data_IF_888797600683
#
_entry.id   IF_888797600683
#
_cell.length_a   1.000
_cell.length_b   1.000
_cell.length_c   1.000
_cell.angle_alpha   90.00
_cell.angle_beta   90.00
_cell.angle_gamma   90.00
#
_symmetry.space_group_name_H-M   'P 1'
#
loop_
_entity.id
_entity.type
_entity.pdbx_description
1 polymer ?
#
# COMPACT_ATOMS: atom_id res chain seq x y z
N UNK A 1 16.05 20.30 3.84
CA UNK A 1 15.45 20.67 2.68
C UNK A 1 14.63 19.20 2.63
N UNK A 2 13.28 18.97 1.64
CA UNK A 2 12.59 17.91 2.12
C UNK A 2 13.36 16.13 0.95
N UNK A 3 14.31 17.08 -0.30
CA UNK A 3 15.31 15.40 -0.69
C UNK A 3 16.25 15.38 0.11
N UNK A 4 16.80 16.59 1.16
CA UNK A 4 17.77 15.88 1.59
C UNK A 4 17.25 15.19 3.33
N UNK A 5 16.00 14.86 3.67
CA UNK A 5 15.47 14.28 4.84
C UNK A 5 15.01 12.88 3.52
N UNK A 6 14.52 12.73 2.49
CA UNK A 6 14.63 11.54 1.39
C UNK A 6 15.58 10.57 1.61
N UNK A 7 17.19 11.67 0.77
CA UNK A 7 18.64 11.11 1.19
C UNK A 7 18.71 10.18 2.45
N UNK A 8 18.22 10.46 3.34
CA UNK A 8 18.87 10.27 4.69
C UNK A 8 18.08 8.76 4.91
N UNK A 9 16.57 9.01 4.61
CA UNK A 9 15.68 7.88 4.75
C UNK A 9 16.38 7.08 3.45
N UNK A 10 16.86 6.85 2.39
CA UNK A 10 17.10 5.98 1.17
C UNK A 10 18.55 5.42 2.07
N UNK A 11 19.32 6.09 2.62
CA UNK A 11 20.29 5.55 3.13
C UNK A 11 20.35 4.68 4.42
N UNK A 12 19.65 5.41 5.07
CA UNK A 12 18.50 4.14 6.75
C UNK A 12 18.15 2.90 6.04
N UNK A 13 17.45 3.31 4.89
CA UNK A 13 16.58 1.80 4.59
C UNK A 13 17.41 0.90 3.43
N UNK A 14 18.68 1.27 3.08
CA UNK A 14 19.65 0.31 2.64
C UNK A 14 20.57 -0.38 3.68
N UNK A 15 20.54 0.48 4.77
CA UNK A 15 21.16 -0.31 5.89
C UNK A 15 20.26 -1.14 6.61
N UNK A 16 19.10 -1.64 6.74
CA UNK A 16 18.28 -2.01 7.19
C UNK A 16 17.33 -1.34 8.52
N UNK A 17 18.02 -0.09 8.69
CA UNK A 17 17.97 1.14 9.65
C UNK A 17 16.07 1.23 9.31
N UNK A 18 14.95 0.24 9.83
CA UNK A 18 13.92 0.75 9.01
C UNK A 18 13.22 2.03 10.38
N UNK A 19 13.81 2.25 11.20
CA UNK A 19 13.64 3.05 11.91
C UNK A 19 13.62 3.95 11.91
N UNK A 20 15.13 4.47 11.75
CA UNK A 20 15.50 6.14 10.84
C UNK A 20 15.01 6.27 9.48
N UNK A 21 14.98 5.45 8.67
CA UNK A 21 14.17 5.21 7.38
C UNK A 21 12.81 6.21 7.41
N UNK A 22 11.89 5.46 8.42
CA UNK A 22 10.57 5.96 8.34
C UNK A 22 10.45 7.50 9.56
N UNK A 23 11.55 7.53 9.91
CA UNK A 23 11.38 8.96 10.42
C UNK A 23 11.92 10.20 9.61
N UNK A 24 13.28 9.57 8.49
CA UNK A 24 13.11 10.36 7.63
C UNK A 24 12.71 10.86 6.63
N UNK A 25 12.06 9.35 5.78
CA UNK A 25 10.70 10.00 4.95
C UNK A 25 9.43 10.33 5.44
N UNK A 26 9.26 10.44 6.64
CA UNK A 26 8.24 11.22 7.53
C UNK A 26 8.24 12.77 7.37
N UNK A 27 9.31 13.07 7.72
CA UNK A 27 9.93 14.34 7.65
C UNK A 27 9.80 15.07 6.11
N UNK A 28 10.44 14.47 5.11
CA UNK A 28 10.57 14.39 3.60
C UNK A 28 9.09 14.87 3.43
N UNK A 29 7.91 14.15 3.54
CA UNK A 29 6.74 14.07 3.12
C UNK A 29 6.27 15.09 3.93
N UNK A 30 6.66 15.60 5.34
CA UNK A 30 5.79 16.85 6.26
C UNK A 30 6.15 18.30 5.38
N UNK A 31 7.62 17.94 4.97
CA UNK A 31 8.33 19.25 4.16
C UNK A 31 7.60 19.62 2.98
N UNK A 32 7.00 18.51 2.11
CA UNK A 32 6.80 18.55 1.02
C UNK A 32 5.46 17.54 0.49
N UNK A 33 4.69 17.60 0.82
CA UNK A 33 3.15 16.34 0.94
C UNK A 33 2.61 16.21 -0.35
N UNK A 34 3.14 16.94 -1.68
CA UNK A 34 2.69 17.31 -2.72
C UNK A 34 3.67 16.11 -3.89
N UNK A 35 5.07 15.62 -3.27
CA UNK A 35 5.69 14.60 -3.70
C UNK A 35 5.40 13.43 -3.33
N UNK A 36 4.53 12.44 -4.26
CA UNK A 36 4.28 11.20 -3.59
C UNK A 36 5.80 10.28 -3.68
N UNK A 37 6.60 10.45 -4.27
CA UNK A 37 7.48 9.44 -3.75
C UNK A 37 7.91 9.22 -1.94
N UNK A 38 7.94 10.51 -1.67
CA UNK A 38 8.25 10.65 -0.07
C UNK A 38 7.03 9.72 0.89
N UNK A 39 6.05 9.55 0.65
CA UNK A 39 5.28 9.11 1.48
C UNK A 39 4.81 7.48 0.48
N UNK A 40 5.20 7.13 -0.60
CA UNK A 40 5.75 6.03 -1.46
C UNK A 40 6.57 4.99 -0.50
N UNK A 41 7.98 6.06 -0.26
CA UNK A 41 8.86 5.29 0.18
C UNK A 41 8.90 4.82 1.64
N UNK A 42 7.97 6.08 2.67
CA UNK A 42 7.77 5.74 3.93
C UNK A 42 6.48 4.85 4.22
N UNK A 43 5.57 3.90 3.15
CA UNK A 43 4.61 3.21 3.11
C UNK A 43 5.67 1.59 2.54
N UNK A 44 6.42 1.46 2.63
CA UNK A 44 7.82 0.31 1.55
C UNK A 44 8.13 0.11 3.14
N UNK A 45 8.87 1.40 4.04
CA UNK A 45 9.23 1.04 5.05
C UNK A 45 8.29 0.37 6.35
N UNK A 46 7.12 0.78 5.98
CA UNK A 46 6.11 0.46 6.79
C UNK A 46 5.53 -1.24 6.42
N UNK A 47 5.33 -1.35 5.34
CA UNK A 47 5.09 -2.61 4.56
C UNK A 47 6.02 -3.69 5.19
N UNK A 48 7.03 -3.39 5.47
CA UNK A 48 8.74 -4.32 5.80
C UNK A 48 8.49 -4.13 7.27
N UNK A 49 7.78 -3.47 8.23
CA UNK A 49 8.20 -3.38 9.59
C UNK A 49 6.56 -4.19 10.14
N UNK A 50 5.68 -4.94 9.17
CA UNK A 50 4.62 -5.23 9.13
C UNK A 50 3.08 -4.27 9.75
N UNK A 51 3.83 -3.22 9.69
CA UNK A 51 2.32 -2.23 10.11
C UNK A 51 1.49 -1.69 9.14
N UNK A 52 1.07 -2.76 8.68
CA UNK A 52 -0.11 -2.35 7.39
C UNK A 52 -1.04 -1.61 7.75
N UNK A 53 -1.80 -1.13 8.58
CA UNK A 53 -2.23 -0.09 8.98
C UNK A 53 -2.08 1.12 8.37
N UNK A 54 -0.63 1.71 9.21
CA UNK A 54 0.11 2.91 8.76
C UNK A 54 0.57 2.65 6.74
N UNK A 55 1.07 1.54 6.39
CA UNK A 55 1.46 1.20 5.12
C UNK A 55 0.15 1.49 4.10
N UNK A 56 -1.05 1.81 4.75
CA UNK A 56 -2.12 1.41 3.38
C UNK A 56 -2.46 3.41 4.01
N UNK A 57 -2.39 3.77 5.02
CA UNK A 57 -2.27 5.36 5.18
C UNK A 57 -1.58 6.22 4.15
N UNK A 58 -0.08 5.59 4.29
CA UNK A 58 1.05 6.17 3.82
C UNK A 58 1.01 5.87 2.43
N UNK A 59 0.30 4.82 1.55
CA UNK A 59 -0.17 4.79 0.42
C UNK A 59 -1.14 5.55 -0.17
N UNK A 60 -2.09 5.99 0.92
CA UNK A 60 -3.21 6.90 0.41
C UNK A 60 -3.11 8.30 0.05
N UNK A 61 -1.72 8.56 1.31
CA UNK A 61 -1.19 9.83 0.81
C UNK A 61 -0.33 10.03 -0.27
N UNK A 62 0.22 8.83 -0.78
CA UNK A 62 0.76 8.82 -2.06
C UNK A 62 0.71 9.29 -3.12
N UNK A 63 -0.87 8.07 -3.08
CA UNK A 63 -1.97 8.04 -4.24
C UNK A 63 -2.56 9.44 -4.58
N UNK A 64 -3.00 10.24 -3.21
CA UNK A 64 -3.44 12.01 -3.40
C UNK A 64 -2.62 12.33 -3.59
N UNK A 65 -1.13 12.51 -3.85
CA UNK A 65 -0.35 13.95 -4.01
C UNK A 65 -0.29 13.01 -5.86
N UNK A 66 -0.33 11.96 -6.56
CA UNK A 66 -0.26 11.57 -7.57
C UNK A 66 -2.03 12.10 -8.52
N UNK A 67 -2.57 11.40 -8.17
CA UNK A 67 -3.60 12.18 -8.56
C UNK A 67 -3.89 13.40 -9.01
N UNK A 68 -3.19 14.33 -7.85
CA UNK A 68 -3.26 15.54 -7.66
C UNK A 68 -2.10 16.53 -9.16
N UNK A 69 -0.97 15.51 -9.46
CA UNK A 69 -0.08 15.61 -10.80
C UNK A 69 -1.00 15.07 -12.15
N UNK A 70 -2.10 14.33 -11.81
CA UNK A 70 -2.90 13.95 -13.29
C UNK A 70 -3.65 14.51 -13.07
N UNK A 71 -3.88 15.58 -13.66
CA UNK A 71 -5.09 16.60 -13.67
C UNK A 71 -6.47 16.28 -14.91
N UNK A 72 -7.42 16.30 -14.48
CA UNK A 72 -8.52 16.29 -16.15
C UNK A 72 -9.52 17.37 -15.53
N UNK A 73 -9.72 18.39 -16.51
CA UNK A 73 -10.57 19.14 -16.44
C UNK A 73 -10.39 19.54 -14.64
N UNK A 74 -9.53 20.28 -14.79
CA UNK A 74 -9.28 20.84 -12.95
C UNK A 74 -9.69 19.61 -11.91
N UNK A 75 -9.66 18.39 -12.22
CA UNK A 75 -10.67 16.67 -11.55
C UNK A 75 -9.28 16.37 -10.97
N UNK A 76 -8.68 15.95 -10.02
CA UNK A 76 -7.82 14.64 -10.00
C UNK A 76 -8.33 13.19 -10.42
N UNK A 77 -7.52 12.93 -11.63
CA UNK A 77 -8.21 11.95 -11.92
C UNK A 77 -7.48 9.98 -11.48
N UNK A 78 -7.60 9.52 -11.42
CA UNK A 78 -6.61 7.83 -11.71
C UNK A 78 -5.64 8.03 -12.22
N UNK A 79 -4.15 7.78 -11.70
CA UNK A 79 -3.28 7.52 -12.72
C UNK A 79 -3.30 6.71 -13.66
N UNK A 80 -2.73 6.67 -14.66
CA UNK A 80 -2.22 6.18 -16.03
C UNK A 80 -1.65 4.93 -15.48
N UNK A 81 -2.38 3.40 -16.32
CA UNK A 81 -1.81 2.37 -15.99
C UNK A 81 -0.31 1.86 -16.18
N UNK A 82 0.24 2.66 -16.60
CA UNK A 82 1.53 2.98 -17.13
C UNK A 82 2.21 3.64 -15.99
N UNK A 83 2.10 5.01 -15.18
CA UNK A 83 2.31 4.90 -14.19
C UNK A 83 3.32 3.54 -13.04
N UNK A 84 4.42 3.56 -13.04
CA UNK A 84 5.22 2.99 -12.36
C UNK A 84 5.42 2.49 -10.86
N UNK A 85 5.07 4.05 -10.76
CA UNK A 85 4.74 4.41 -8.97
C UNK A 85 3.47 4.07 -8.47
N UNK A 86 2.41 4.58 -9.32
CA UNK A 86 0.99 3.69 -9.32
C UNK A 86 0.52 2.44 -9.02
N UNK A 87 1.33 1.09 -9.91
CA UNK A 87 1.73 0.26 -10.31
C UNK A 87 2.34 -0.39 -8.63
N UNK A 88 3.71 0.28 -8.58
CA UNK A 88 4.09 -0.57 -6.86
C UNK A 88 3.29 -0.11 -5.94
N UNK A 89 2.53 1.13 -5.68
CA UNK A 89 1.54 1.57 -4.76
C UNK A 89 0.45 0.43 -4.69
N UNK A 90 -0.25 -0.27 -5.71
CA UNK A 90 -1.48 -0.84 -6.37
C UNK A 90 -1.06 -1.97 -5.42
N UNK A 91 0.10 -2.36 -6.23
CA UNK A 91 0.56 -3.84 -5.32
C UNK A 91 0.68 -4.47 -3.72
N UNK A 92 1.68 -3.03 -3.48
CA UNK A 92 1.88 -3.01 -2.36
C UNK A 92 0.07 -2.60 -1.19
N UNK A 93 -0.62 -2.58 -1.73
CA UNK A 93 -1.65 -1.65 -1.21
C UNK A 93 -2.71 -3.28 -1.25
N UNK A 94 -2.98 -4.20 -2.19
CA UNK A 94 -3.16 -5.06 -1.96
C UNK A 94 -2.74 -6.31 -0.86
N UNK A 95 -1.72 -6.66 -1.22
CA UNK A 95 -0.25 -6.85 -0.04
C UNK A 95 -0.74 -6.73 1.16
N UNK A 96 -0.71 -5.10 1.39
CA UNK A 96 -1.45 -4.94 2.78
C UNK A 96 -2.20 -5.41 3.72
N UNK A 97 -3.35 -5.06 3.02
CA UNK A 97 -4.75 -5.55 3.04
C UNK A 97 -4.74 -7.19 3.32
N UNK A 98 -4.47 -8.04 2.33
CA UNK A 98 -4.55 -9.40 2.79
C UNK A 98 -3.87 -9.47 4.01
N UNK A 99 -2.97 -8.69 4.43
CA UNK A 99 -2.07 -8.92 5.53
C UNK A 99 -2.53 -7.98 7.24
N UNK A 100 -3.53 -7.47 6.92
CA UNK A 100 -3.93 -6.62 7.86
C UNK A 100 -5.23 -7.03 8.72
N UNK A 101 -4.90 -7.63 9.99
CA UNK A 101 -5.67 -7.65 11.12
C UNK A 101 -6.95 -6.52 11.32
N UNK A 102 -7.95 -7.71 11.01
CA UNK A 102 -9.54 -6.75 11.20
C UNK A 102 -9.11 -5.97 12.13
N UNK A 103 -8.61 -5.98 13.22
CA UNK A 103 -9.04 -5.38 14.75
C UNK A 103 -8.42 -3.87 14.33
N UNK A 104 -8.22 -3.06 13.70
CA UNK A 104 -7.83 -1.31 13.90
C UNK A 104 -8.13 -0.56 12.67
N UNK A 105 -9.50 -0.37 13.01
CA UNK A 105 -10.50 0.47 12.53
C UNK A 105 -11.03 1.76 13.47
N UNK A 106 -10.73 2.49 14.63
CA UNK A 106 -11.47 3.18 15.22
C UNK A 106 -10.65 4.62 15.43
N UNK A 107 -10.73 5.28 14.73
CA UNK A 107 -9.58 6.74 14.93
C UNK A 107 -9.76 7.48 14.27
N UNK A 108 -10.99 7.68 13.07
CA UNK A 108 -11.10 8.77 11.87
C UNK A 108 -12.60 9.41 11.86
N UNK A 109 -12.55 10.98 11.88
CA UNK A 109 -13.54 11.49 11.72
C UNK A 109 -14.31 11.39 10.72
N UNK A 110 -15.59 11.20 10.60
CA UNK A 110 -17.03 10.82 9.25
C UNK A 110 -16.28 11.79 7.63
N UNK A 111 -16.21 13.00 8.04
CA UNK A 111 -15.67 13.56 6.69
C UNK A 111 -13.90 13.12 6.23
N UNK A 112 -13.28 12.98 6.84
CA UNK A 112 -11.48 11.79 6.15
C UNK A 112 -12.09 11.02 6.46
N UNK A 113 -13.02 9.90 6.47
CA UNK A 113 -13.06 8.70 6.06
C UNK A 113 -13.95 8.43 4.91
N UNK A 114 -14.74 9.21 4.25
CA UNK A 114 -15.03 9.48 2.96
C UNK A 114 -14.25 9.99 2.01
N UNK A 115 -13.60 10.82 2.46
CA UNK A 115 -11.98 11.37 1.01
C UNK A 115 -11.40 10.12 1.26
N UNK A 116 -11.15 9.62 2.16
CA UNK A 116 -10.24 8.19 2.46
C UNK A 116 -10.47 7.01 1.45
N UNK A 117 -12.22 6.79 1.74
CA UNK A 117 -12.72 5.72 0.39
C UNK A 117 -12.78 6.26 -0.13
N UNK A 118 -12.63 7.11 -1.03
CA UNK A 118 -12.71 7.86 -2.15
C UNK A 118 -11.30 7.00 -2.78
N UNK A 119 -10.50 7.40 -2.38
CA UNK A 119 -8.96 7.69 -2.71
C UNK A 119 -8.68 5.71 -3.09
N UNK A 120 -9.28 4.85 -1.89
CA UNK A 120 -9.43 3.36 -1.64
C UNK A 120 -10.04 2.97 -2.62
N UNK A 121 -10.89 3.06 -3.04
CA UNK A 121 -12.23 3.02 -4.38
C UNK A 121 -11.56 3.18 -5.50
N UNK A 122 -11.12 3.88 -5.78
CA UNK A 122 -9.55 4.61 -6.52
C UNK A 122 -8.43 3.77 -6.96
N UNK A 123 -7.62 3.39 -6.23
CA UNK A 123 -6.97 2.34 -6.24
C UNK A 123 -7.44 0.87 -6.48
N UNK A 124 -8.01 0.71 -5.90
CA UNK A 124 -9.06 -0.84 -6.09
C UNK A 124 -9.57 -0.96 -7.79
N UNK A 125 -10.02 0.18 -8.43
CA UNK A 125 -10.13 0.19 -9.62
C UNK A 125 -9.40 0.00 -10.34
N UNK A 126 -8.33 0.88 -10.17
CA UNK A 126 -6.91 0.54 -10.92
C UNK A 126 -6.22 -0.87 -10.49
N UNK A 127 -6.05 -1.20 -9.31
CA UNK A 127 -5.77 -2.91 -9.40
C UNK A 127 -7.27 -3.90 -10.24
N UNK A 128 -7.73 -3.51 -10.41
CA UNK A 128 -8.87 -4.68 -11.01
C UNK A 128 -8.71 -4.10 -12.50
N UNK A 129 -8.45 -3.04 -13.32
CA UNK A 129 -7.74 -2.54 -14.74
C UNK A 129 -6.25 -3.28 -14.79
N UNK A 130 -5.47 -3.32 -14.12
CA UNK A 130 -4.19 -4.44 -13.98
C UNK A 130 -4.03 -5.35 -14.08
N UNK A 131 -5.33 -6.11 -13.45
CA UNK A 131 -5.55 -7.28 -13.14
C UNK A 131 -6.17 -7.99 -14.47
N UNK A 132 -6.69 -6.83 -15.26
CA UNK A 132 -7.48 -7.64 -16.75
C UNK A 132 -6.09 -7.18 -17.56
N UNK A 133 -5.08 -6.24 -17.57
CA UNK A 133 -4.14 -6.21 -18.72
C UNK A 133 -3.08 -7.48 -19.11
N UNK A 134 -3.16 -7.97 -20.21
CA UNK A 134 -2.51 -9.67 -20.15
C UNK A 134 -3.12 -10.83 -19.92
N UNK A 135 -4.45 -10.03 -19.85
CA UNK A 135 -5.52 -11.69 -19.80
C UNK A 135 -5.37 -13.14 -20.39
N UNK A 136 -4.79 -13.06 -21.88
CA UNK A 136 -4.25 -14.03 -22.40
C UNK A 136 -2.99 -14.24 -22.79
N UNK A 137 -2.27 -13.72 -21.41
CA UNK A 137 -0.91 -14.60 -21.27
C UNK A 137 -0.95 -15.96 -20.58
N UNK A 138 -0.03 -16.95 -20.83
CA UNK A 138 -0.41 -18.43 -20.29
C UNK A 138 0.13 -18.46 -19.09
N UNK A 139 1.08 -17.43 -18.61
CA UNK A 139 1.09 -17.25 -17.33
C UNK A 139 0.70 -16.37 -16.46
N UNK A 140 -0.03 -16.14 -15.01
CA UNK A 140 -0.12 -15.22 -14.27
C UNK A 140 0.96 -14.51 -14.08
N UNK A 141 0.63 -12.85 -14.15
CA UNK A 141 1.67 -12.42 -13.28
C UNK A 141 1.57 -12.39 -11.61
N UNK A 142 2.39 -11.63 -11.08
CA UNK A 142 2.66 -11.71 -9.06
C UNK A 142 1.53 -11.23 -8.84
N UNK A 143 1.13 -9.79 -9.34
CA UNK A 143 0.17 -9.23 -9.57
C UNK A 143 -1.32 -9.25 -9.77
N UNK A 144 -1.89 -10.32 -10.85
CA UNK A 144 -2.70 -10.95 -10.86
C UNK A 144 -2.84 -12.11 -9.81
N UNK A 145 -1.94 -12.65 -9.55
CA UNK A 145 -2.28 -13.97 -8.35
C UNK A 145 -2.29 -13.30 -6.90
N UNK A 146 -1.95 -11.89 -6.74
CA UNK A 146 -1.49 -11.44 -5.22
C UNK A 146 -3.92 -10.54 -5.58
N UNK A 147 -3.84 -10.12 -6.59
CA UNK A 147 -4.85 -9.72 -6.77
C UNK A 147 -6.67 -10.91 -6.74
N UNK A 148 -5.93 -11.80 -7.59
CA UNK A 148 -7.02 -12.72 -7.13
C UNK A 148 -6.99 -13.29 -5.63
N UNK A 149 -6.09 -13.39 -5.21
CA UNK A 149 -6.12 -13.78 -3.54
C UNK A 149 -6.92 -12.90 -2.57
N UNK A 150 -6.87 -11.65 -3.06
CA UNK A 150 -7.33 -10.57 -2.52
C UNK A 150 -8.85 -10.92 -2.92
N UNK A 151 -9.34 -10.86 -3.80
CA UNK A 151 -10.77 -10.64 -4.84
C UNK A 151 -11.31 -11.91 -3.79
N UNK A 152 -10.44 -12.96 -3.91
CA UNK A 152 -11.13 -14.26 -3.12
C UNK A 152 -11.44 -14.02 -1.59
N UNK A 153 -10.43 -13.39 -1.14
CA UNK A 153 -10.67 -12.89 0.42
C UNK A 153 -11.48 -11.94 1.07
N UNK A 154 -12.21 -10.76 0.36
CA UNK A 154 -12.88 -9.69 0.36
C UNK A 154 -14.31 -10.48 -0.37
N UNK A 155 -14.27 -11.70 -1.02
CA UNK A 155 -15.87 -12.19 -1.33
C UNK A 155 -16.81 -12.56 -0.22
N UNK A 156 -18.03 -12.00 -0.41
CA UNK A 156 -18.90 -11.77 1.39
C UNK A 156 -19.29 -13.70 0.96
N UNK A 157 -19.29 -14.39 -0.05
CA UNK A 157 -19.35 -16.08 0.34
C UNK A 157 -18.32 -16.64 0.34
N UNK A 158 -17.24 -16.01 1.47
CA UNK A 158 -16.66 -17.45 1.99
C UNK A 158 -17.48 -17.67 3.41
N UNK A 159 -16.90 -19.16 3.29
CA UNK A 159 -17.54 -20.06 4.57
C UNK A 159 -16.41 -19.40 5.51
N UNK A 160 -16.76 -19.75 7.47
CA UNK A 160 -16.04 -19.51 8.40
C UNK A 160 -14.70 -20.23 8.24
N UNK A 161 -14.58 -20.96 8.05
CA UNK A 161 -13.43 -22.13 7.66
C UNK A 161 -11.80 -21.51 6.77
N UNK A 162 -13.00 -21.28 5.56
CA UNK A 162 -12.04 -20.01 4.83
C UNK A 162 -11.38 -18.69 4.70
N UNK A 163 -12.40 -18.06 5.62
CA UNK A 163 -12.00 -16.75 6.67
C UNK A 163 -10.95 -17.33 7.37
N UNK A 164 -10.81 -18.32 8.22
CA UNK A 164 -10.15 -19.11 9.29
C UNK A 164 -8.61 -19.01 8.82
N UNK A 165 -8.87 -20.00 7.75
CA UNK A 165 -7.78 -20.27 6.59
C UNK A 165 -6.75 -18.94 6.09
N UNK A 166 -7.79 -18.20 5.46
CA UNK A 166 -6.70 -16.88 5.15
C UNK A 166 -6.52 -15.97 6.26
N UNK A 167 -6.97 -15.73 7.73
CA UNK A 167 -5.98 -14.89 8.65
C UNK A 167 -5.12 -16.02 9.23
N UNK A 168 -5.30 -17.16 9.08
CA UNK A 168 -3.89 -18.16 9.53
C UNK A 168 -2.61 -18.19 8.39
N UNK A 169 -3.27 -18.12 7.43
CA UNK A 169 -2.03 -17.60 5.89
C UNK A 169 -1.29 -16.43 5.97
N UNK A 170 -2.19 -15.52 6.65
CA UNK A 170 -1.98 -13.86 6.48
C UNK A 170 -0.96 -13.77 7.90
N UNK A 171 -1.38 -14.16 8.99
CA UNK A 171 -0.67 -14.67 10.41
C UNK A 171 0.81 -15.12 10.48
N UNK A 172 0.96 -16.31 8.83
CA UNK A 172 1.98 -16.98 8.97
C UNK A 172 3.01 -16.39 8.36
N UNK A 173 2.61 -15.34 7.20
CA UNK A 173 3.42 -14.31 6.28
C UNK A 173 3.72 -13.66 7.08
N UNK A 174 3.00 -13.11 8.08
CA UNK A 174 3.74 -12.09 9.23
C UNK A 174 4.86 -12.69 9.63
N UNK A 175 4.63 -13.86 10.98
CA UNK A 175 5.68 -14.51 11.71
C UNK A 175 7.12 -14.49 10.06
N UNK A 176 6.90 -14.79 9.10
CA UNK A 176 8.00 -15.30 8.07
C UNK A 176 8.88 -14.03 7.74
N UNK A 177 8.36 -12.77 8.06
CA UNK A 177 9.61 -11.60 7.66
C UNK A 177 9.90 -11.61 8.60
N UNK A 178 11.44 -11.21 7.91
CA UNK A 178 12.96 -10.94 8.66
C UNK A 178 13.03 -10.29 9.83
N UNK A 179 12.22 -9.40 10.07
CA UNK A 179 11.79 -8.61 11.48
C UNK A 179 11.50 -9.27 12.23
N UNK A 180 10.86 -10.19 12.58
CA UNK A 180 9.97 -11.67 13.39
C UNK A 180 10.82 -12.60 13.11
N UNK A 181 11.53 -13.26 12.61
CA UNK A 181 12.30 -14.22 12.42
C UNK A 181 14.21 -14.21 13.24
N UNK A 182 14.32 -12.89 13.55
CA UNK A 182 15.40 -12.47 14.57
C UNK A 182 15.18 -12.63 15.57
N UNK A 183 13.68 -12.71 16.35
CA UNK A 183 12.97 -12.82 17.86
C UNK A 183 12.60 -14.11 18.31
N UNK A 184 13.27 -14.81 18.09
CA UNK A 184 13.05 -16.18 18.47
C UNK A 184 14.31 -17.42 18.67
#
# INVERSE_FOLDING_TARGET
>A
MADQAHQAGNVAYRKGDLANAAKAYSLAFKLDPNEPKYSSNLSAVYYEQGRYTLCIGSIIDSWRALRAKHTSNNHPDTPPLTDALAVKLSLRYVKAKLNRDSVASNLTNKANKEKTAEIERDILKFCSAIARQNDEASQKTEFQKVWETWVKAESDQQTPDERAKHRAEAEKRLRDLPIFRSSL
#
